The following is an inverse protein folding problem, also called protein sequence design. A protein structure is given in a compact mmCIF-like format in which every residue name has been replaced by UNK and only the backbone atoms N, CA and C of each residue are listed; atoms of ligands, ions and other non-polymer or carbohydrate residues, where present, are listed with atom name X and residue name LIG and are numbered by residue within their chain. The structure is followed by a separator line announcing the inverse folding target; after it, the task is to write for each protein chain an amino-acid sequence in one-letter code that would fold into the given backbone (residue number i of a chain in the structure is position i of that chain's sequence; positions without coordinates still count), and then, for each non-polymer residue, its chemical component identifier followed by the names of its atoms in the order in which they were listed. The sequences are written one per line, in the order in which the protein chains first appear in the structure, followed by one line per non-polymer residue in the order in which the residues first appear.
data_IF_631744164573
#
_entry.id   IF_631744164573
#
_cell.length_a   1.000
_cell.length_b   1.000
_cell.length_c   1.000
_cell.angle_alpha   90.00
_cell.angle_beta   90.00
_cell.angle_gamma   90.00
#
_symmetry.space_group_name_H-M   'P 1'
#
loop_
_entity.id
_entity.type
_entity.pdbx_description
1 polymer ?
#
# COMPACT_ATOMS: atom_id res chain seq x y z
N UNK A 1 -1.98 -0.78 -27.32
CA UNK A 1 -1.70 -0.98 -25.81
C UNK A 1 -2.08 -2.40 -25.04
N UNK A 2 -1.45 -3.59 -25.28
CA UNK A 2 -2.22 -4.93 -24.74
C UNK A 2 -1.33 -5.15 -23.47
N UNK A 3 -2.11 -5.83 -22.33
CA UNK A 3 -1.71 -6.50 -21.44
C UNK A 3 -2.18 -7.73 -21.37
N UNK A 4 -1.20 -8.86 -21.45
CA UNK A 4 -1.95 -10.03 -21.04
C UNK A 4 -1.16 -10.71 -19.58
N UNK A 5 -1.91 -11.16 -18.59
CA UNK A 5 -2.05 -11.44 -17.24
C UNK A 5 -2.17 -12.60 -16.93
N UNK A 6 -1.54 -13.66 -16.27
CA UNK A 6 -1.72 -14.90 -15.39
C UNK A 6 -1.34 -14.54 -14.41
N UNK A 7 -2.22 -14.89 -13.02
CA UNK A 7 -2.27 -14.91 -11.83
C UNK A 7 -2.62 -16.44 -10.83
N UNK A 8 -1.41 -16.92 -10.38
CA UNK A 8 -1.45 -18.07 -10.01
C UNK A 8 -1.31 -17.83 -7.95
N UNK A 9 -2.71 -18.40 -7.11
CA UNK A 9 -2.40 -18.17 -6.09
C UNK A 9 -2.38 -19.58 -5.11
N UNK A 10 -2.21 -19.45 -3.68
CA UNK A 10 -2.69 -20.33 -2.82
C UNK A 10 -2.43 -19.78 -1.23
N UNK A 11 -3.18 -20.18 -0.63
CA UNK A 11 -3.56 -19.73 0.62
C UNK A 11 -3.45 -20.72 1.71
N UNK A 12 -2.93 -20.65 2.85
CA UNK A 12 -3.00 -21.51 4.08
C UNK A 12 -3.77 -20.84 5.28
N UNK A 13 -4.27 -21.85 5.82
CA UNK A 13 -4.80 -21.33 7.04
C UNK A 13 -4.70 -22.32 8.36
N UNK A 14 -4.13 -21.75 9.43
CA UNK A 14 -3.58 -22.65 10.41
C UNK A 14 -3.94 -22.14 11.94
N UNK A 15 -4.86 -22.92 12.36
CA UNK A 15 -5.42 -22.52 14.13
C UNK A 15 -4.16 -23.51 14.78
N UNK A 16 -3.25 -22.67 15.29
CA UNK A 16 -2.44 -23.08 16.00
C UNK A 16 -2.44 -23.67 17.51
N UNK A 17 -3.51 -22.88 17.89
CA UNK A 17 -4.44 -23.39 19.44
C UNK A 17 -5.50 -22.32 19.01
N UNK A 18 -6.12 -22.84 20.40
CA UNK A 18 -7.57 -21.51 20.59
C UNK A 18 -7.30 -19.40 20.39
N UNK A 19 -6.06 -19.47 20.48
CA UNK A 19 -5.46 -18.04 20.60
C UNK A 19 -5.00 -17.75 19.72
N UNK A 20 -4.27 -18.39 18.73
CA UNK A 20 -3.82 -17.97 18.01
C UNK A 20 -3.60 -19.03 16.65
N UNK A 21 -4.07 -17.79 15.62
CA UNK A 21 -4.46 -18.37 13.75
C UNK A 21 -2.72 -17.89 13.19
N UNK A 22 -2.61 -18.45 12.15
CA UNK A 22 -1.94 -17.92 10.78
C UNK A 22 -2.27 -17.94 9.50
N UNK A 23 -2.39 -16.81 9.05
CA UNK A 23 -3.02 -17.50 7.68
C UNK A 23 -1.56 -16.93 6.53
N UNK A 24 -1.44 -17.35 5.53
CA UNK A 24 -0.60 -17.65 4.98
C UNK A 24 -1.11 -17.93 3.52
N UNK A 25 -0.84 -16.61 2.43
CA UNK A 25 -0.79 -16.84 0.77
C UNK A 25 0.49 -16.27 0.01
N UNK A 26 0.53 -16.74 -1.12
CA UNK A 26 1.46 -16.83 -2.34
C UNK A 26 0.93 -16.64 -3.51
N UNK A 27 0.80 -15.35 -3.87
CA UNK A 27 0.09 -15.01 -5.39
C UNK A 27 1.55 -15.19 -6.08
N UNK A 28 1.94 -15.75 -7.29
CA UNK A 28 2.80 -15.53 -8.58
C UNK A 28 2.25 -14.85 -9.74
N UNK A 29 2.62 -13.50 -10.00
CA UNK A 29 2.01 -13.19 -11.29
C UNK A 29 3.11 -13.60 -12.59
N UNK A 30 2.47 -13.03 -13.83
CA UNK A 30 3.29 -13.26 -15.10
C UNK A 30 2.49 -12.77 -15.98
N UNK A 31 3.03 -11.25 -16.63
CA UNK A 31 2.20 -9.96 -17.38
C UNK A 31 3.13 -10.20 -18.34
N UNK A 32 2.93 -10.02 -19.61
CA UNK A 32 3.71 -9.17 -20.69
C UNK A 32 2.53 -7.78 -20.88
N UNK A 33 3.47 -6.43 -21.15
CA UNK A 33 2.76 -5.47 -21.53
C UNK A 33 3.13 -5.38 -23.05
N UNK A 34 2.75 -5.07 -24.14
CA UNK A 34 2.62 -4.85 -25.59
C UNK A 34 2.63 -3.56 -25.91
N UNK A 35 3.02 -2.59 -26.32
CA UNK A 35 3.02 -1.30 -26.72
C UNK A 35 3.39 -1.61 -28.24
N UNK A 36 2.60 -1.26 -29.24
CA UNK A 36 2.44 -0.70 -30.68
C UNK A 36 1.96 0.31 -31.02
N UNK A 37 2.82 1.22 -31.80
CA UNK A 37 2.15 2.38 -32.65
C UNK A 37 4.14 3.23 -33.28
N UNK A 38 4.03 3.86 -32.58
CA UNK A 38 5.47 4.90 -32.97
C UNK A 38 6.99 4.08 -32.57
N UNK A 39 6.38 3.27 -31.04
CA UNK A 39 7.80 2.70 -31.21
C UNK A 39 7.11 0.90 -30.85
N UNK A 40 7.57 0.06 -31.23
CA UNK A 40 7.56 -1.26 -30.97
C UNK A 40 8.12 -2.19 -29.64
N UNK A 41 7.37 -2.30 -28.28
CA UNK A 41 8.02 -2.76 -27.25
C UNK A 41 7.36 -3.78 -26.73
N UNK A 42 7.87 -4.70 -26.01
CA UNK A 42 7.36 -5.70 -25.02
C UNK A 42 7.93 -5.98 -23.79
N UNK A 43 7.23 -6.18 -23.12
CA UNK A 43 7.90 -6.44 -21.64
C UNK A 43 7.28 -7.60 -20.72
N UNK A 44 7.75 -8.27 -20.33
CA UNK A 44 7.95 -9.21 -19.59
C UNK A 44 8.22 -8.86 -18.34
N UNK A 45 6.98 -9.45 -17.13
CA UNK A 45 7.55 -9.26 -15.95
C UNK A 45 6.51 -10.58 -15.01
N UNK A 46 7.54 -10.66 -13.85
CA UNK A 46 6.68 -11.88 -12.70
C UNK A 46 7.32 -11.53 -11.60
N UNK A 47 6.13 -11.36 -10.79
CA UNK A 47 6.36 -11.44 -9.33
C UNK A 47 6.12 -12.50 -8.38
N UNK A 48 6.57 -12.79 -7.46
CA UNK A 48 5.90 -14.02 -5.80
C UNK A 48 5.65 -12.48 -4.84
N UNK A 49 4.46 -12.44 -4.69
CA UNK A 49 4.03 -11.91 -4.13
C UNK A 49 3.51 -12.67 -2.32
N UNK A 50 4.11 -13.29 -1.59
CA UNK A 50 3.74 -13.46 -0.19
C UNK A 50 2.85 -12.71 0.65
N UNK A 51 2.22 -12.92 1.52
CA UNK A 51 1.25 -12.74 2.52
C UNK A 51 1.37 -13.10 3.75
N UNK A 52 1.35 -12.38 5.03
CA UNK A 52 1.47 -13.66 5.98
C UNK A 52 1.05 -12.73 7.07
N UNK A 53 -0.22 -13.14 7.55
CA UNK A 53 -1.07 -12.59 8.54
C UNK A 53 -1.30 -13.19 9.71
N UNK A 54 -0.85 -12.83 10.81
CA UNK A 54 -0.90 -13.94 12.28
C UNK A 54 -1.48 -12.44 13.00
N UNK A 55 -2.56 -13.54 13.65
CA UNK A 55 -3.29 -12.97 14.92
C UNK A 55 -3.22 -14.12 16.34
N UNK A 56 -3.35 -13.18 17.22
CA UNK A 56 -3.19 -14.02 18.42
C UNK A 56 -3.73 -12.77 19.53
N UNK A 57 -4.96 -13.81 20.35
CA UNK A 57 -5.92 -13.43 21.18
C UNK A 57 -4.88 -13.52 22.25
N UNK A 58 -3.73 -12.10 23.08
CA UNK A 58 -3.58 -12.43 24.80
C UNK A 58 -4.23 -12.85 25.09
N UNK A 59 -5.90 -11.96 25.52
CA UNK A 59 -6.45 -12.36 26.20
C UNK A 59 -7.67 -12.45 25.84
N UNK A 60 -9.03 -12.54 26.52
CA UNK A 60 -10.13 -12.41 26.16
C UNK A 60 -10.45 -10.84 25.31
N UNK A 61 -9.93 -9.82 26.02
CA UNK A 61 -10.11 -8.62 26.16
C UNK A 61 -9.08 -7.83 24.89
N UNK A 62 -7.59 -8.60 24.90
CA UNK A 62 -6.66 -7.90 24.41
C UNK A 62 -6.03 -8.73 22.95
N UNK A 63 -5.92 -8.28 21.93
CA UNK A 63 -5.83 -9.00 20.57
C UNK A 63 -4.47 -8.35 20.07
N UNK A 64 -3.30 -9.51 19.48
CA UNK A 64 -2.53 -8.73 18.96
C UNK A 64 -2.86 -9.49 17.26
N UNK A 65 -2.68 -8.39 15.86
CA UNK A 65 -2.37 -8.69 14.88
C UNK A 65 -0.79 -8.66 14.22
N UNK A 66 -0.73 -8.94 13.50
CA UNK A 66 0.54 -8.31 13.07
C UNK A 66 0.46 -9.56 10.88
N UNK A 67 0.83 -8.23 10.08
CA UNK A 67 0.69 -8.55 8.76
C UNK A 67 2.08 -8.33 8.35
N UNK A 68 2.58 -9.04 7.19
CA UNK A 68 3.42 -8.73 6.09
C UNK A 68 3.05 -9.06 5.15
N UNK A 69 2.90 -7.72 4.45
CA UNK A 69 2.97 -8.59 2.47
C UNK A 69 3.75 -7.82 1.54
N UNK A 70 3.82 -8.29 0.80
CA UNK A 70 4.37 -7.89 -0.63
C UNK A 70 3.55 -7.27 -1.83
N UNK A 71 3.54 -6.18 -1.85
CA UNK A 71 2.41 -5.66 -2.74
C UNK A 71 3.44 -4.74 -4.42
N UNK A 72 2.86 -5.06 -5.50
CA UNK A 72 3.24 -4.84 -6.19
C UNK A 72 1.65 -4.01 -7.17
N UNK A 73 2.81 -3.15 -7.59
CA UNK A 73 1.37 -1.46 -7.94
C UNK A 73 1.10 -1.93 -9.51
N UNK A 74 0.35 -1.81 -9.86
CA UNK A 74 -0.01 -1.74 -11.45
C UNK A 74 0.08 -0.75 -12.15
N UNK A 75 0.97 -0.42 -13.55
CA UNK A 75 1.41 0.08 -14.53
C UNK A 75 0.13 0.62 -14.94
N UNK A 76 -0.50 2.04 -14.81
CA UNK A 76 -1.41 2.33 -15.84
C UNK A 76 -0.74 2.37 -17.10
N UNK A 77 -1.85 2.33 -18.46
CA UNK A 77 -1.94 2.40 -19.32
C UNK A 77 -1.73 3.70 -20.06
N UNK A 78 -1.90 5.30 -19.16
CA UNK A 78 -1.78 6.05 -19.39
C UNK A 78 -0.29 6.81 -18.72
N UNK A 79 0.68 5.81 -18.21
CA UNK A 79 1.92 6.14 -17.98
C UNK A 79 2.80 5.89 -19.34
N UNK A 80 2.58 5.03 -19.89
CA UNK A 80 2.89 4.63 -21.11
C UNK A 80 2.70 4.81 -22.18
N UNK A 81 1.62 5.98 -22.50
CA UNK A 81 1.05 7.23 -23.73
C UNK A 81 1.15 8.41 -22.87
N UNK A 82 1.73 9.39 -24.08
CA UNK A 82 2.15 10.76 -24.41
C UNK A 82 0.32 11.51 -23.89
N UNK A 83 0.33 11.70 -22.70
CA UNK A 83 -1.13 12.51 -22.56
C UNK A 83 -0.31 13.71 -22.32
N UNK A 84 -1.74 14.91 -23.01
CA UNK A 84 -1.76 16.53 -23.23
C UNK A 84 -2.96 16.74 -22.37
N UNK A 85 -2.91 17.10 -21.54
CA UNK A 85 -4.17 17.77 -20.33
C UNK A 85 -3.95 18.82 -20.99
N UNK A 86 -5.05 19.54 -22.26
CA UNK A 86 -5.19 20.85 -22.64
C UNK A 86 -5.59 21.77 -21.40
N UNK A 87 -5.89 20.99 -20.43
CA UNK A 87 -6.64 22.09 -19.35
C UNK A 87 -6.17 22.35 -18.56
N UNK A 88 -4.83 22.30 -18.11
CA UNK A 88 -4.06 22.68 -17.26
C UNK A 88 -3.09 23.68 -17.07
N UNK A 89 -3.03 24.46 -16.83
CA UNK A 89 -1.96 25.40 -16.74
C UNK A 89 -0.66 25.57 -16.45
N UNK A 90 -0.92 24.19 -15.69
CA UNK A 90 0.89 24.36 -14.76
C UNK A 90 1.27 22.94 -15.08
N UNK A 91 0.85 21.95 -16.21
CA UNK A 91 1.65 21.00 -16.22
C UNK A 91 2.63 20.72 -17.89
N UNK A 92 3.48 20.58 -18.19
CA UNK A 92 4.38 20.09 -19.13
C UNK A 92 4.14 19.08 -19.68
N UNK A 93 4.23 18.77 -20.66
CA UNK A 93 3.83 17.86 -21.52
C UNK A 93 4.40 16.48 -21.01
N UNK A 94 3.23 15.48 -20.90
CA UNK A 94 3.58 14.19 -20.49
C UNK A 94 3.83 13.27 -21.23
N UNK A 95 5.32 13.18 -21.45
CA UNK A 95 5.66 11.99 -22.38
C UNK A 95 5.39 10.37 -21.53
N UNK A 96 5.33 9.40 -22.13
CA UNK A 96 5.15 8.50 -22.13
C UNK A 96 6.70 7.78 -22.13
N UNK A 97 6.59 6.84 -20.77
CA UNK A 97 8.05 6.27 -20.29
C UNK A 97 7.94 4.57 -20.10
N UNK A 98 8.26 4.05 -21.51
CA UNK A 98 8.43 2.87 -22.03
C UNK A 98 9.19 1.52 -21.23
N UNK A 99 10.10 2.30 -20.26
CA UNK A 99 11.43 2.14 -19.14
C UNK A 99 10.72 1.57 -17.53
N UNK A 100 9.13 2.38 -17.99
CA UNK A 100 8.85 2.46 -15.95
C UNK A 100 8.95 0.81 -15.74
N UNK A 101 9.50 0.71 -14.12
CA UNK A 101 9.18 -0.75 -13.51
C UNK A 101 7.83 -0.60 -12.49
N UNK A 102 7.36 -1.79 -12.69
CA UNK A 102 6.14 -1.25 -11.24
C UNK A 102 6.88 -1.61 -10.04
N UNK A 103 6.30 -0.79 -9.18
CA UNK A 103 6.79 0.14 -7.75
C UNK A 103 6.47 -1.31 -7.13
N UNK A 104 7.42 -1.86 -6.10
CA UNK A 104 7.27 -3.08 -4.79
C UNK A 104 7.08 -2.33 -3.53
N UNK A 105 6.10 -2.67 -2.82
CA UNK A 105 6.04 -2.45 -1.50
C UNK A 105 6.55 -3.56 -0.70
N UNK A 106 6.80 -3.48 0.13
CA UNK A 106 7.11 -4.50 1.33
C UNK A 106 5.83 -3.59 2.48
N UNK A 107 4.67 -4.22 2.98
CA UNK A 107 3.96 -3.53 3.73
C UNK A 107 4.16 -4.17 5.48
N UNK A 108 4.70 -3.65 6.03
CA UNK A 108 4.25 -4.71 7.89
C UNK A 108 3.94 -3.77 8.58
N UNK A 109 2.76 -4.11 9.39
CA UNK A 109 1.72 -3.89 10.26
C UNK A 109 1.77 -4.74 11.82
N UNK A 110 1.46 -3.80 12.60
CA UNK A 110 1.23 -4.12 14.09
C UNK A 110 0.29 -3.99 14.24
N UNK A 111 -0.92 -4.53 14.97
CA UNK A 111 -1.94 -4.06 15.47
C UNK A 111 -2.34 -4.23 16.77
N UNK A 112 -2.54 -3.62 17.47
CA UNK A 112 -2.85 -3.97 19.13
C UNK A 112 -4.31 -3.44 19.33
N UNK A 113 -5.41 -4.46 19.36
CA UNK A 113 -6.81 -4.22 20.19
C UNK A 113 -7.03 -4.24 21.64
N UNK A 114 -7.49 -3.41 22.17
CA UNK A 114 -7.85 -3.62 23.79
C UNK A 114 -9.40 -2.84 24.20
N UNK A 115 -10.16 -3.94 24.24
CA UNK A 115 -11.46 -3.77 24.96
C UNK A 115 -11.42 -3.73 26.34
N UNK A 116 -11.90 -2.34 26.84
CA UNK A 116 -12.29 -1.84 28.10
C UNK A 116 -13.18 -2.88 29.15
N UNK A 117 -13.12 -2.94 30.54
CA UNK A 117 -13.71 -3.59 31.19
C UNK A 117 -15.19 -3.25 31.10
N UNK A 118 -16.20 -3.85 31.01
CA UNK A 118 -17.90 -3.46 31.79
C UNK A 118 -18.56 -2.70 30.99
N UNK A 119 -18.21 -2.98 29.15
CA UNK A 119 -18.12 -2.17 28.40
C UNK A 119 -18.08 -1.09 28.26
N UNK A 120 -16.63 -0.37 28.90
CA UNK A 120 -15.98 0.64 28.85
C UNK A 120 -15.66 1.80 27.41
N UNK A 121 -15.75 0.60 26.32
CA UNK A 121 -15.04 1.07 25.32
C UNK A 121 -13.88 0.17 24.72
N UNK A 122 -13.13 0.67 23.96
CA UNK A 122 -11.90 0.01 23.21
C UNK A 122 -10.97 0.67 22.92
N UNK A 123 -9.89 0.57 22.88
CA UNK A 123 -8.45 1.05 22.37
C UNK A 123 -7.74 0.25 21.00
N UNK A 124 -7.73 0.79 20.13
CA UNK A 124 -6.87 0.89 18.67
C UNK A 124 -5.45 1.45 18.97
N UNK A 125 -4.52 0.68 18.62
CA UNK A 125 -3.66 1.22 17.98
C UNK A 125 -2.38 0.08 16.78
N UNK A 126 -2.08 0.92 16.23
CA UNK A 126 -1.50 0.12 15.12
C UNK A 126 -0.46 1.24 14.32
N UNK A 127 1.30 0.72 14.64
CA UNK A 127 2.11 0.44 13.96
C UNK A 127 2.09 0.41 12.27
N UNK A 128 2.70 0.83 11.14
CA UNK A 128 2.41 0.39 10.17
C UNK A 128 4.42 0.77 9.34
N UNK A 129 5.15 -0.12 8.96
CA UNK A 129 6.14 0.49 8.33
C UNK A 129 6.55 -0.13 6.50
N UNK A 130 6.42 0.75 5.33
CA UNK A 130 6.48 0.45 4.36
C UNK A 130 8.20 0.35 4.13
N UNK A 131 8.58 0.04 3.09
CA UNK A 131 9.81 -0.47 2.23
C UNK A 131 8.79 -0.20 1.23
N UNK A 132 9.44 0.70 0.01
CA UNK A 132 8.39 0.86 -1.08
C UNK A 132 10.72 1.20 -2.11
N UNK A 133 10.42 0.22 -3.36
CA UNK A 133 11.22 -0.18 -4.43
C UNK A 133 10.59 0.68 -5.55
N UNK A 134 11.56 1.04 -6.35
CA UNK A 134 11.06 1.44 -7.38
C UNK A 134 9.71 2.56 -7.77
N UNK A 135 10.06 3.44 -6.71
CA UNK A 135 8.80 4.35 -6.47
C UNK A 135 8.44 5.61 -7.55
N UNK A 136 6.99 5.30 -8.61
CA UNK A 136 7.15 6.00 -9.15
C UNK A 136 6.36 7.31 -9.00
N UNK A 137 7.44 8.39 -9.83
CA UNK A 137 6.92 9.95 -9.78
C UNK A 137 6.99 10.45 -11.06
N UNK A 138 7.25 11.77 -10.73
CA UNK A 138 7.77 12.76 -11.87
C UNK A 138 9.36 13.10 -12.14
N UNK A 139 9.80 12.54 -13.31
CA UNK A 139 11.19 13.12 -13.59
C UNK A 139 10.97 14.04 -14.76
N UNK A 140 12.05 15.15 -15.22
CA UNK A 140 12.31 15.93 -16.01
C UNK A 140 12.89 15.59 -16.79
N UNK A 141 12.49 15.16 -17.92
CA UNK A 141 13.00 14.89 -19.31
C UNK A 141 13.48 16.18 -20.22
N UNK A 142 12.67 17.61 -19.91
CA UNK A 142 13.30 18.31 -21.22
C UNK A 142 14.39 18.64 -21.69
N UNK A 143 14.14 18.66 -23.09
CA UNK A 143 15.59 18.74 -23.97
C UNK A 143 16.38 19.82 -24.22
N UNK A 144 15.47 21.15 -23.69
CA UNK A 144 15.92 22.49 -23.14
C UNK A 144 14.92 23.31 -22.32
N UNK A 145 15.99 24.40 -21.33
CA UNK A 145 15.43 25.32 -20.49
C UNK A 145 13.74 26.22 -21.05
N UNK A 146 13.32 25.62 -22.60
CA UNK A 146 12.63 26.64 -22.93
C UNK A 146 11.34 25.66 -23.45
N UNK A 147 11.73 24.44 -23.43
CA UNK A 147 10.67 23.08 -23.43
C UNK A 147 10.69 22.27 -22.81
N UNK A 148 9.70 22.59 -21.63
CA UNK A 148 9.73 21.75 -20.36
C UNK A 148 9.12 21.07 -20.39
N UNK A 149 9.48 19.82 -20.36
CA UNK A 149 8.73 18.34 -20.60
C UNK A 149 8.80 17.31 -19.23
N UNK A 150 8.01 16.80 -18.78
CA UNK A 150 8.53 15.72 -17.82
C UNK A 150 7.02 14.58 -17.76
N UNK A 151 7.80 13.62 -17.29
CA UNK A 151 7.76 11.55 -17.92
C UNK A 151 7.31 11.53 -16.39
N UNK A 152 6.09 10.54 -16.32
CA UNK A 152 6.27 9.37 -14.86
C UNK A 152 7.51 8.54 -15.33
N UNK A 153 8.07 8.40 -13.79
CA UNK A 153 9.65 7.57 -14.12
C UNK A 153 9.95 6.98 -12.45
N UNK A 154 10.57 6.09 -12.61
CA UNK A 154 11.38 5.61 -10.97
C UNK A 154 11.75 6.78 -10.24
N UNK A 155 11.92 7.13 -9.21
CA UNK A 155 12.46 7.81 -8.60
C UNK A 155 13.17 7.78 -7.54
N UNK A 156 13.36 6.15 -7.57
CA UNK A 156 14.28 5.73 -6.33
C UNK A 156 13.57 5.24 -5.29
N UNK A 157 14.09 4.36 -3.93
CA UNK A 157 13.62 3.45 -2.97
C UNK A 157 13.03 4.80 -1.97
N UNK A 158 11.68 4.29 -1.73
CA UNK A 158 11.65 5.27 -0.14
C UNK A 158 10.73 4.40 1.08
N UNK A 159 10.93 4.74 1.95
CA UNK A 159 9.99 4.56 3.18
C UNK A 159 9.52 4.98 3.95
N UNK A 160 7.88 4.58 4.06
CA UNK A 160 6.97 5.49 4.59
C UNK A 160 6.59 4.17 6.11
N UNK A 161 6.54 5.11 7.54
CA UNK A 161 5.94 4.50 8.76
C UNK A 161 5.37 5.86 9.37
N UNK A 162 4.55 5.47 10.42
CA UNK A 162 3.54 5.87 11.28
C UNK A 162 2.82 4.76 12.48
N UNK A 163 2.14 5.59 13.25
CA UNK A 163 1.66 5.26 14.32
C UNK A 163 0.34 5.64 14.11
N UNK A 164 -1.37 4.84 14.52
CA UNK A 164 -2.32 5.25 14.56
C UNK A 164 -2.60 4.89 15.71
N UNK A 165 -2.95 5.60 16.93
CA UNK A 165 -4.11 5.49 17.62
C UNK A 165 -5.07 5.61 17.75
N UNK A 166 -6.43 5.16 18.11
CA UNK A 166 -7.59 5.40 18.64
C UNK A 166 -8.45 5.26 19.85
N UNK A 167 -9.00 5.67 20.45
CA UNK A 167 -9.91 5.27 21.77
C UNK A 167 -11.28 6.05 21.41
N UNK A 168 -12.63 5.04 21.82
CA UNK A 168 -13.52 5.44 22.14
C UNK A 168 -14.17 4.92 23.69
N UNK A 169 -14.56 5.40 24.12
CA UNK A 169 -14.21 5.04 25.68
C UNK A 169 -15.95 5.39 25.66
N UNK A 170 -16.62 5.19 26.80
CA UNK A 170 -17.94 5.15 27.47
C UNK A 170 -17.90 5.75 28.72
N UNK A 171 -18.42 7.05 28.54
CA UNK A 171 -18.06 7.83 30.07
C UNK A 171 -19.26 7.47 31.29
N UNK A 172 -19.53 6.12 31.64
CA UNK A 172 -20.02 5.32 32.81
C UNK A 172 -19.54 5.81 34.14
N UNK A 173 -18.04 6.31 33.72
CA UNK A 173 -17.22 6.71 34.94
C UNK A 173 -17.92 7.73 36.25
N UNK A 174 -18.36 8.55 35.01
CA UNK A 174 -18.81 9.89 35.29
C UNK A 174 -20.49 10.05 35.65
N UNK A 175 -21.20 8.96 35.40
CA UNK A 175 -22.99 8.45 35.56
C UNK A 175 -23.08 8.91 34.16
N UNK A 176 -22.36 8.97 33.05
CA UNK A 176 -23.01 9.23 31.73
C UNK A 176 -22.85 7.93 31.14
N UNK A 177 -23.67 7.03 31.09
CA UNK A 177 -23.06 5.87 30.29
C UNK A 177 -23.75 5.35 29.11
N UNK A 178 -24.67 6.58 28.67
CA UNK A 178 -24.80 6.80 27.33
C UNK A 178 -24.24 7.84 26.23
N UNK A 179 -23.05 8.25 27.23
CA UNK A 179 -22.12 9.14 26.74
C UNK A 179 -20.80 8.35 26.02
N UNK A 180 -20.18 8.92 24.75
CA UNK A 180 -19.08 8.15 24.07
C UNK A 180 -18.52 9.09 23.79
N UNK A 181 -17.23 9.32 24.33
CA UNK A 181 -15.75 10.34 23.75
C UNK A 181 -15.19 9.30 22.49
N UNK A 182 -14.68 10.13 21.37
CA UNK A 182 -13.94 9.10 20.53
C UNK A 182 -12.90 10.33 20.01
N UNK A 183 -11.27 9.38 20.10
CA UNK A 183 -10.40 10.60 19.62
C UNK A 183 -9.43 9.50 19.13
N UNK A 184 -8.55 9.64 17.96
CA UNK A 184 -7.95 9.49 17.06
C UNK A 184 -6.62 10.54 16.73
N UNK A 185 -5.61 9.34 16.52
CA UNK A 185 -4.31 10.57 16.42
C UNK A 185 -3.32 9.71 15.16
N UNK A 186 -3.02 10.17 14.00
CA UNK A 186 -2.17 9.83 13.20
C UNK A 186 -0.66 10.64 12.89
N UNK A 187 0.09 9.92 13.10
CA UNK A 187 2.06 10.26 12.66
C UNK A 187 2.39 9.30 12.22
N UNK A 188 2.62 10.31 10.93
CA UNK A 188 3.11 9.69 9.59
C UNK A 188 4.07 10.28 8.86
N UNK A 189 5.69 9.54 8.76
CA UNK A 189 6.43 10.39 7.54
C UNK A 189 6.98 9.38 6.91
N UNK A 190 7.60 10.29 6.07
CA UNK A 190 8.03 9.65 4.37
C UNK A 190 8.95 10.13 4.49
N UNK A 191 9.87 9.12 3.07
CA UNK A 191 11.27 9.98 2.91
C UNK A 191 11.73 8.88 1.71
N UNK A 192 12.19 9.38 0.57
CA UNK A 192 12.88 8.71 -0.68
C UNK A 192 14.28 9.35 -0.81
#
# INVERSE_FOLDING_TARGET
MEEVRVEGFTTHNWQINQRMSLESSLLYEVSEIAQSGDVNKKRDFDFIKPKLDFRFDISRSLQLSVSAEKDVSQLSFRDFSAGVNQQDDDQDTVAGNPELKQEQTWRYNVNLDYRLPNDGGVLNSRFFYFDVRDSIGKIDISPDPQNLLSANGNVGDGKVFGLYLNASIRLGFLNLPQAVVTAGINLEDAYI
#
